data_IF_721457281804
#
_entry.id   IF_721457281804
#
_cell.length_a   1.000
_cell.length_b   1.000
_cell.length_c   1.000
_cell.angle_alpha   90.00
_cell.angle_beta   90.00
_cell.angle_gamma   90.00
#
_symmetry.space_group_name_H-M   'P 1'
#
loop_
_entity.id
_entity.type
_entity.pdbx_description
1 polymer ?
#
# COMPACT_ATOMS: atom_id res chain seq x y z
N UNK A 1 -14.42 0.28 18.24
CA UNK A 1 -13.23 1.41 17.82
C UNK A 1 -14.53 2.88 17.06
N UNK A 2 -14.58 3.62 17.72
CA UNK A 2 -15.41 4.44 17.36
C UNK A 2 -14.31 5.97 16.59
N UNK A 3 -14.88 6.42 15.85
CA UNK A 3 -14.39 7.71 14.88
C UNK A 3 -13.20 8.58 15.37
N UNK A 4 -13.56 8.70 16.72
CA UNK A 4 -13.25 9.48 17.52
C UNK A 4 -11.87 9.79 17.86
N UNK A 5 -11.45 8.87 17.56
CA UNK A 5 -9.54 8.77 17.45
C UNK A 5 -8.99 8.86 16.57
N UNK A 6 -9.62 8.91 15.13
CA UNK A 6 -9.05 9.50 14.39
C UNK A 6 -8.81 10.51 14.20
N UNK A 7 -7.54 11.41 14.62
CA UNK A 7 -7.46 12.61 14.02
C UNK A 7 -7.12 12.77 12.55
N UNK A 8 -8.60 12.69 12.01
CA UNK A 8 -8.48 13.41 10.36
C UNK A 8 -7.68 14.17 10.12
N UNK A 9 -6.24 14.25 10.33
CA UNK A 9 -5.71 15.55 9.87
C UNK A 9 -5.37 16.10 8.82
N UNK A 10 -5.45 17.20 8.17
CA UNK A 10 -5.87 17.66 6.89
C UNK A 10 -5.95 16.66 5.62
N UNK A 11 -7.42 16.68 4.99
CA UNK A 11 -7.57 15.86 3.94
C UNK A 11 -5.98 15.84 2.57
N UNK A 12 -5.70 17.06 2.38
CA UNK A 12 -4.95 16.90 1.15
C UNK A 12 -3.24 16.40 2.27
N UNK A 13 -2.74 16.66 3.54
CA UNK A 13 -1.86 15.82 3.85
C UNK A 13 -1.81 14.46 4.00
N UNK A 14 -2.93 14.10 4.16
CA UNK A 14 -3.35 12.50 3.94
C UNK A 14 -3.56 12.10 2.30
N UNK A 15 -3.74 12.83 1.77
CA UNK A 15 -3.49 11.97 0.10
C UNK A 15 -2.01 11.83 -0.41
N UNK A 16 -1.13 12.79 0.26
CA UNK A 16 0.23 12.80 0.26
C UNK A 16 1.17 11.34 0.30
N UNK A 17 0.37 11.22 1.81
CA UNK A 17 0.96 9.93 2.27
C UNK A 17 0.66 8.82 1.75
N UNK A 18 0.21 8.46 0.34
CA UNK A 18 -0.15 7.31 -0.60
C UNK A 18 0.87 7.08 -0.93
N UNK A 19 0.90 5.88 -0.57
CA UNK A 19 2.28 4.80 -1.74
C UNK A 19 2.21 5.12 -3.39
N UNK A 20 0.72 5.33 -3.29
CA UNK A 20 0.13 4.99 -4.91
C UNK A 20 0.47 6.61 -6.27
N UNK A 21 0.25 7.53 -4.76
CA UNK A 21 0.01 9.06 -5.74
C UNK A 21 1.76 9.31 -5.53
N UNK A 22 2.38 9.22 -4.57
CA UNK A 22 4.33 8.80 -4.40
C UNK A 22 4.87 8.26 -5.75
N UNK A 23 4.34 7.34 -6.26
CA UNK A 23 4.79 6.34 -7.60
C UNK A 23 4.58 7.47 -8.29
N UNK A 24 3.49 7.69 -8.76
CA UNK A 24 2.74 8.23 -9.76
C UNK A 24 3.54 9.65 -10.17
N UNK A 25 3.85 10.38 -8.94
CA UNK A 25 4.56 11.94 -8.74
C UNK A 25 5.94 10.96 -9.64
N UNK A 26 6.76 10.32 -8.99
CA UNK A 26 7.67 9.65 -9.27
C UNK A 26 8.21 9.44 -10.78
N UNK A 27 7.01 8.84 -11.13
CA UNK A 27 7.09 8.28 -12.67
C UNK A 27 6.71 9.82 -13.59
N UNK A 28 5.93 10.44 -12.57
CA UNK A 28 6.12 11.89 -13.62
C UNK A 28 7.44 12.88 -13.69
N UNK A 29 8.11 12.60 -12.77
CA UNK A 29 9.15 13.31 -12.77
C UNK A 29 10.19 12.98 -13.61
N UNK A 30 9.95 11.20 -13.66
CA UNK A 30 11.30 10.30 -14.40
C UNK A 30 10.90 10.73 -15.85
N UNK A 31 9.66 11.18 -16.16
CA UNK A 31 9.28 10.83 -17.67
C UNK A 31 9.90 12.75 -18.32
N UNK A 32 9.43 13.19 -17.31
CA UNK A 32 9.95 15.10 -17.29
C UNK A 32 11.79 14.82 -17.72
N UNK A 33 12.13 14.30 -16.56
CA UNK A 33 13.92 14.18 -17.06
C UNK A 33 14.20 13.63 -18.26
N UNK A 34 13.55 12.38 -18.54
CA UNK A 34 13.75 12.35 -19.63
C UNK A 34 13.49 13.53 -21.17
N UNK A 35 12.86 14.09 -21.09
CA UNK A 35 12.89 15.31 -22.18
C UNK A 35 14.36 15.67 -22.24
N UNK A 36 15.03 15.82 -21.04
CA UNK A 36 16.58 16.50 -20.52
C UNK A 36 17.64 15.94 -21.43
N UNK A 37 17.23 14.39 -21.12
CA UNK A 37 18.05 13.24 -21.95
C UNK A 37 18.06 13.39 -23.41
N UNK A 38 16.36 13.28 -24.16
CA UNK A 38 16.73 13.75 -25.25
C UNK A 38 17.02 14.96 -25.68
N UNK A 39 17.11 15.64 -25.57
CA UNK A 39 17.45 17.55 -25.53
C UNK A 39 19.09 17.49 -25.23
N UNK A 40 19.64 16.77 -24.31
CA UNK A 40 21.13 16.60 -24.70
C UNK A 40 21.69 16.15 -25.92
N UNK A 41 21.14 14.72 -26.44
CA UNK A 41 21.33 14.47 -28.14
C UNK A 41 21.76 15.58 -29.30
N UNK A 42 21.37 16.83 -28.87
CA UNK A 42 21.31 17.93 -29.78
C UNK A 42 22.75 18.67 -29.55
N UNK A 43 23.29 18.60 -28.49
CA UNK A 43 24.65 18.48 -28.34
C UNK A 43 26.23 17.63 -28.30
N UNK A 44 26.90 18.44 -28.53
CA UNK A 44 28.09 17.22 -29.01
C UNK A 44 28.32 16.01 -27.16
N UNK A 45 28.29 14.81 -27.42
CA UNK A 45 28.82 13.76 -26.30
C UNK A 45 30.01 13.54 -26.31
N UNK A 46 31.02 13.47 -25.95
CA UNK A 46 32.02 12.79 -25.46
C UNK A 46 32.01 11.63 -24.89
N UNK A 47 32.31 10.49 -25.57
CA UNK A 47 32.87 9.36 -24.65
C UNK A 47 34.12 8.53 -24.95
N UNK A 48 34.97 8.09 -23.48
CA UNK A 48 35.98 7.84 -23.22
C UNK A 48 35.82 6.49 -22.79
N UNK A 49 36.75 5.94 -24.39
CA UNK A 49 36.55 4.35 -24.06
C UNK A 49 38.29 4.20 -23.84
N UNK A 50 38.23 3.22 -22.21
CA UNK A 50 39.69 2.74 -22.49
C UNK A 50 39.16 0.63 -21.76
N UNK A 51 40.50 0.29 -22.27
CA UNK A 51 40.80 -0.85 -22.38
C UNK A 51 42.31 -1.39 -21.87
N UNK A 52 41.98 -2.08 -20.73
CA UNK A 52 43.74 -2.61 -20.08
C UNK A 52 43.32 -4.25 -20.22
N UNK A 53 44.31 -4.49 -20.54
CA UNK A 53 44.93 -6.34 -20.85
C UNK A 53 46.01 -6.64 -20.71
N UNK A 54 46.02 -7.85 -20.79
CA UNK A 54 47.15 -8.91 -21.00
C UNK A 54 47.19 -9.32 -22.12
N UNK A 55 48.14 -9.55 -22.76
CA UNK A 55 48.53 -10.22 -24.37
C UNK A 55 49.82 -11.42 -24.82
N UNK A 56 49.87 -12.55 -23.92
CA UNK A 56 50.76 -13.49 -24.23
C UNK A 56 50.23 -14.52 -25.62
N UNK A 57 51.39 -15.02 -25.92
CA UNK A 57 50.83 -16.04 -26.85
C UNK A 57 50.56 -17.46 -26.21
N UNK A 58 51.12 -17.64 -24.96
CA UNK A 58 50.99 -18.94 -23.74
C UNK A 58 51.32 -18.20 -22.53
N UNK A 59 50.74 -18.98 -21.64
CA UNK A 59 50.06 -18.67 -20.33
C UNK A 59 51.64 -18.53 -19.69
N UNK A 60 52.63 -18.80 -19.88
CA UNK A 60 53.88 -18.49 -19.19
C UNK A 60 54.65 -17.07 -19.46
N UNK A 61 54.00 -16.72 -20.86
CA UNK A 61 54.66 -15.15 -21.01
C UNK A 61 53.97 -13.99 -20.69
N UNK A 62 52.50 -14.41 -19.49
CA UNK A 62 52.30 -13.30 -18.52
C UNK A 62 52.68 -12.45 -18.06
N UNK A 63 53.40 -13.03 -17.66
CA UNK A 63 54.87 -12.61 -16.51
C UNK A 63 55.64 -11.34 -17.35
N UNK A 64 55.44 -11.67 -18.53
CA UNK A 64 57.13 -10.96 -19.35
C UNK A 64 56.87 -9.42 -19.72
N UNK A 65 57.88 -8.66 -19.51
CA UNK A 65 57.61 -7.10 -19.58
C UNK A 65 57.52 -6.65 -21.04
N UNK A 66 55.83 -6.21 -21.13
CA UNK A 66 55.71 -5.50 -22.45
C UNK A 66 54.33 -6.72 -22.94
N UNK A 67 53.66 -7.18 -21.95
CA UNK A 67 52.28 -8.01 -22.46
C UNK A 67 51.25 -7.04 -21.71
N UNK A 68 51.87 -6.03 -21.20
CA UNK A 68 50.19 -5.42 -20.87
C UNK A 68 50.24 -4.47 -21.71
N UNK A 69 48.59 -4.14 -22.34
CA UNK A 69 48.66 -2.79 -23.00
C UNK A 69 47.06 -2.18 -22.38
N UNK A 70 47.23 -1.09 -22.56
CA UNK A 70 46.27 0.16 -22.12
C UNK A 70 46.02 0.70 -23.21
N UNK A 71 44.62 1.18 -24.11
CA UNK A 71 44.33 2.20 -24.95
C UNK A 71 42.92 2.97 -24.17
N UNK A 72 43.34 4.31 -24.52
CA UNK A 72 42.61 5.35 -24.24
C UNK A 72 42.33 5.88 -25.63
N UNK A 73 40.94 5.82 -25.65
CA UNK A 73 40.14 6.16 -27.03
C UNK A 73 39.35 6.78 -26.82
N UNK A 74 39.39 8.63 -26.73
CA UNK A 74 38.37 10.00 -26.97
C UNK A 74 37.52 9.38 -28.28
N UNK A 75 36.10 9.34 -28.27
CA UNK A 75 35.29 9.37 -29.15
C UNK A 75 34.57 10.84 -28.87
N UNK A 76 34.26 11.51 -29.85
CA UNK A 76 33.51 12.74 -29.96
C UNK A 76 31.95 12.53 -31.25
N UNK A 77 30.45 12.14 -30.55
CA UNK A 77 29.49 12.02 -31.54
C UNK A 77 28.69 13.41 -31.15
N UNK A 78 28.37 13.58 -32.54
CA UNK A 78 27.03 14.79 -32.88
C UNK A 78 26.32 14.43 -33.53
N UNK A 79 25.23 14.64 -33.88
CA UNK A 79 23.87 14.21 -34.95
C UNK A 79 23.48 15.55 -35.09
N UNK A 80 25.10 16.30 -35.84
CA UNK A 80 24.68 17.79 -36.86
C UNK A 80 23.41 17.56 -37.71
N UNK A 81 23.67 16.54 -38.59
CA UNK A 81 22.84 16.20 -40.01
C UNK A 81 21.46 15.95 -39.87
N UNK A 82 21.22 14.91 -38.45
CA UNK A 82 20.35 14.22 -37.99
C UNK A 82 19.47 15.22 -36.84
N UNK A 83 19.49 16.39 -36.70
CA UNK A 83 18.86 17.39 -35.60
C UNK A 83 17.36 17.37 -35.88
N UNK A 84 16.96 16.59 -37.28
CA UNK A 84 14.80 16.77 -37.16
C UNK A 84 14.79 15.22 -36.36
N UNK A 85 15.51 14.01 -36.43
CA UNK A 85 15.52 13.01 -35.57
C UNK A 85 15.17 13.27 -34.61
N UNK A 86 16.57 14.05 -34.10
CA UNK A 86 16.56 14.37 -32.09
C UNK A 86 15.27 15.18 -32.22
N UNK A 87 14.92 16.25 -32.73
CA UNK A 87 13.67 16.94 -32.40
C UNK A 87 12.92 16.45 -32.24
N UNK A 88 12.19 15.02 -33.08
CA UNK A 88 11.61 14.51 -33.20
C UNK A 88 10.96 12.82 -31.71
N UNK A 89 12.44 12.73 -31.22
CA UNK A 89 12.70 12.24 -30.12
C UNK A 89 12.02 13.22 -29.14
N UNK A 90 12.42 13.88 -28.84
CA UNK A 90 12.31 15.05 -27.95
C UNK A 90 10.77 15.68 -27.72
N UNK A 91 10.00 15.70 -28.96
CA UNK A 91 9.02 16.10 -28.68
C UNK A 91 7.50 14.88 -28.58
N UNK A 92 8.36 13.25 -28.79
CA UNK A 92 8.04 12.13 -28.46
C UNK A 92 8.23 12.42 -26.76
N UNK A 93 9.35 12.65 -26.10
CA UNK A 93 9.60 12.57 -24.73
C UNK A 93 8.37 13.77 -24.20
N UNK A 94 8.02 14.66 -24.69
CA UNK A 94 6.99 15.42 -24.13
C UNK A 94 6.02 15.00 -23.77
N UNK A 95 4.94 14.60 -25.18
CA UNK A 95 4.15 14.04 -25.23
C UNK A 95 4.21 12.37 -24.16
N UNK A 96 4.99 11.88 -23.74
CA UNK A 96 5.09 10.73 -22.61
C UNK A 96 5.10 11.86 -21.20
N UNK A 97 5.78 12.35 -21.16
CA UNK A 97 5.64 13.30 -20.10
C UNK A 97 4.52 13.52 -19.72
N UNK A 98 3.43 14.44 -20.77
CA UNK A 98 1.87 15.19 -20.59
C UNK A 98 1.29 13.26 -20.44
N UNK A 99 1.44 12.03 -20.92
CA UNK A 99 1.06 10.82 -20.71
C UNK A 99 1.16 11.27 -19.20
N UNK A 100 2.45 10.50 -18.34
CA UNK A 100 2.45 10.54 -17.17
C UNK A 100 1.55 12.03 -15.97
N UNK A 101 1.33 12.97 -16.70
CA UNK A 101 0.65 13.75 -15.90
C UNK A 101 -0.67 13.71 -15.85
N UNK A 102 -1.45 13.20 -16.49
CA UNK A 102 -2.63 12.81 -16.92
C UNK A 102 -2.75 11.25 -15.72
N UNK A 103 -2.12 10.56 -15.92
CA UNK A 103 -1.95 9.13 -15.00
C UNK A 103 -1.80 9.69 -13.63
N UNK A 104 -1.36 10.87 -13.56
CA UNK A 104 -0.58 11.07 -12.39
C UNK A 104 -2.20 11.96 -11.62
N UNK A 105 -2.84 12.82 -12.49
CA UNK A 105 -4.10 13.30 -12.04
C UNK A 105 -5.06 12.16 -12.08
N UNK A 106 -5.27 11.02 -12.52
CA UNK A 106 -6.26 10.22 -12.56
C UNK A 106 -5.88 9.49 -11.01
N UNK A 107 -4.85 8.88 -10.85
CA UNK A 107 -4.39 8.64 -9.57
C UNK A 107 -5.07 9.52 -8.18
N UNK A 108 -5.04 10.61 -8.61
CA UNK A 108 -5.63 11.41 -7.10
C UNK A 108 -6.97 11.59 -7.36
N UNK A 109 -7.20 11.98 -8.39
CA UNK A 109 -9.05 11.81 -8.36
C UNK A 109 -9.51 10.50 -8.08
N UNK A 110 -8.96 9.30 -8.42
CA UNK A 110 -8.86 7.53 -8.09
C UNK A 110 -8.73 8.05 -6.13
N UNK A 111 -8.04 8.01 -5.93
CA UNK A 111 -7.76 8.14 -4.03
C UNK A 111 -8.74 9.35 -3.46
N UNK A 112 -8.89 10.20 -3.92
CA UNK A 112 -10.22 11.06 -3.37
C UNK A 112 -11.61 10.23 -3.69
N UNK A 113 -11.81 10.02 -4.70
CA UNK A 113 -13.11 9.04 -4.60
C UNK A 113 -12.71 7.78 -3.65
N UNK A 114 -11.98 7.16 -3.57
CA UNK A 114 -11.86 5.92 -3.02
C UNK A 114 -12.09 6.80 -1.08
N UNK A 115 -11.41 7.66 -0.93
CA UNK A 115 -11.74 8.42 0.39
C UNK A 115 -13.41 8.45 0.61
N UNK A 116 -13.81 9.33 -0.13
CA UNK A 116 -15.23 9.24 -0.18
C UNK A 116 -16.06 8.30 0.07
N UNK A 117 -15.69 7.03 -0.89
CA UNK A 117 -16.48 6.37 -0.97
C UNK A 117 -16.54 5.61 0.40
N UNK A 118 -15.10 4.83 1.04
CA UNK A 118 -15.04 4.37 2.04
C UNK A 118 -15.68 5.36 3.35
N UNK A 119 -15.85 6.94 3.41
CA UNK A 119 -16.60 7.34 4.35
C UNK A 119 -17.93 7.15 4.27
N UNK A 120 -18.46 7.20 3.09
CA UNK A 120 -20.09 6.87 2.88
C UNK A 120 -19.95 5.37 3.37
N UNK A 121 -19.37 4.22 3.05
CA UNK A 121 -19.90 2.70 3.22
C UNK A 121 -19.57 2.87 4.75
N UNK A 122 -18.59 3.80 5.59
CA UNK A 122 -18.83 3.60 7.04
C UNK A 122 -20.05 4.60 7.24
N UNK A 123 -20.81 5.49 6.93
CA UNK A 123 -22.00 6.33 7.24
C UNK A 123 -23.07 4.92 7.14
N UNK A 124 -23.42 4.14 6.03
CA UNK A 124 -24.30 3.67 5.69
C UNK A 124 -23.90 1.96 6.82
N UNK A 125 -23.13 1.62 6.74
CA UNK A 125 -22.64 0.32 8.29
C UNK A 125 -23.13 1.00 9.05
N UNK A 126 -22.55 2.03 9.54
CA UNK A 126 -23.25 2.56 11.12
C UNK A 126 -24.99 2.61 11.26
N UNK A 127 -25.13 3.06 10.12
CA UNK A 127 -26.71 3.38 10.39
C UNK A 127 -27.38 1.91 9.81
N UNK A 128 -26.69 1.13 9.27
CA UNK A 128 -27.59 -0.48 9.53
C UNK A 128 -27.32 -0.94 10.74
N UNK A 129 -25.89 -0.79 11.27
CA UNK A 129 -25.76 -1.35 13.15
C UNK A 129 -26.61 -0.66 13.80
N UNK A 130 -26.74 0.13 13.75
CA UNK A 130 -28.09 1.47 14.46
C UNK A 130 -29.42 0.40 14.54
N UNK A 131 -29.94 0.20 13.54
CA UNK A 131 -31.51 -0.43 12.84
C UNK A 131 -31.26 -2.13 13.19
N UNK A 132 -30.32 -2.68 13.14
CA UNK A 132 -30.06 -3.71 13.43
C UNK A 132 -29.99 -4.19 14.93
N UNK A 133 -29.39 -3.24 15.47
CA UNK A 133 -29.38 -3.12 17.16
C UNK A 133 -31.34 -3.06 18.16
N UNK A 134 -32.04 -2.10 16.74
CA UNK A 134 -33.44 -1.60 17.36
C UNK A 134 -34.19 -3.61 17.10
N UNK A 135 -33.84 -3.56 15.56
CA UNK A 135 -34.38 -4.87 15.31
C UNK A 135 -34.14 -5.92 16.39
N UNK A 136 -32.91 -6.45 16.92
CA UNK A 136 -32.35 -7.41 17.68
C UNK A 136 -33.01 -7.20 19.21
N UNK A 137 -33.35 -5.86 19.88
CA UNK A 137 -34.29 -5.81 21.26
C UNK A 137 -35.43 -6.06 20.51
N UNK A 138 -36.34 -5.74 19.96
CA UNK A 138 -37.92 -5.79 19.20
C UNK A 138 -37.88 -7.36 19.23
N UNK A 139 -36.76 -7.98 18.69
CA UNK A 139 -37.02 -9.71 18.91
C UNK A 139 -36.90 -10.31 19.76
N UNK A 140 -36.30 -9.68 20.91
CA UNK A 140 -35.69 -10.76 21.92
C UNK A 140 -37.00 -10.18 23.00
N UNK A 141 -37.80 -9.31 22.95
CA UNK A 141 -38.78 -9.13 23.85
C UNK A 141 -40.20 -9.54 23.56
N UNK A 142 -40.00 -9.50 22.11
CA UNK A 142 -41.27 -10.15 21.03
C UNK A 142 -40.96 -11.91 21.72
N UNK A 143 -39.96 -12.38 22.11
CA UNK A 143 -39.48 -13.94 22.59
C UNK A 143 -39.82 -13.70 24.17
N UNK A 144 -39.62 -13.09 24.28
CA UNK A 144 -40.00 -13.27 26.07
C UNK A 144 -41.23 -13.33 26.06
N UNK A 145 -42.14 -12.20 25.60
CA UNK A 145 -43.87 -12.19 26.03
C UNK A 145 -44.40 -13.32 25.60
N UNK A 146 -43.67 -13.80 24.16
CA UNK A 146 -44.56 -15.00 23.61
C UNK A 146 -44.06 -16.19 24.55
N UNK A 147 -42.90 -16.38 25.65
CA UNK A 147 -42.75 -17.30 25.98
C UNK A 147 -43.74 -17.30 27.52
N UNK A 148 -43.48 -15.96 27.88
CA UNK A 148 -44.20 -15.80 29.02
C UNK A 148 -45.99 -16.12 29.25
N UNK A 149 -46.57 -15.93 27.84
CA UNK A 149 -47.89 -16.14 27.17
C UNK A 149 -48.18 -17.40 26.96
N UNK A 150 -47.20 -18.38 26.69
CA UNK A 150 -47.46 -19.99 26.64
C UNK A 150 -47.44 -20.48 28.39
N UNK A 151 -46.74 -19.60 29.01
CA UNK A 151 -46.48 -20.37 30.78
C UNK A 151 -47.84 -19.77 31.17
N UNK A 152 -48.34 -18.66 31.09
CA UNK A 152 -49.74 -18.35 31.49
C UNK A 152 -51.00 -19.17 30.47
N UNK A 153 -50.65 -20.02 30.19
CA UNK A 153 -51.72 -20.85 29.14
C UNK A 153 -52.41 -20.01 28.24
N UNK A 154 -51.77 -19.07 27.25
CA UNK A 154 -52.96 -17.63 26.85
C UNK A 154 -51.77 -17.64 25.58
N UNK A 155 -50.89 -18.51 24.83
CA UNK A 155 -50.31 -18.79 23.79
C UNK A 155 -49.71 -20.41 23.45
N UNK A 156 -49.64 -20.25 22.07
CA UNK A 156 -49.12 -21.82 21.88
C UNK A 156 -48.03 -21.56 21.20
N UNK A 157 -46.89 -23.05 21.83
CA UNK A 157 -45.65 -23.16 21.97
C UNK A 157 -45.12 -23.06 19.98
N UNK A 158 -45.93 -23.09 19.04
CA UNK A 158 -45.35 -22.86 17.76
C UNK A 158 -44.81 -21.14 17.44
N UNK A 159 -45.49 -20.43 18.11
CA UNK A 159 -45.39 -18.69 18.34
C UNK A 159 -44.40 -18.46 19.23
N UNK A 160 -44.20 -19.37 19.94
CA UNK A 160 -42.71 -19.04 20.98
C UNK A 160 -41.65 -19.97 19.95
N UNK A 161 -41.74 -20.89 19.07
CA UNK A 161 -40.82 -21.22 18.44
C UNK A 161 -40.14 -19.88 17.48
N UNK A 162 -41.37 -19.94 16.60
CA UNK A 162 -41.32 -18.21 15.52
C UNK A 162 -40.57 -17.15 16.37
N UNK A 163 -41.35 -16.58 17.52
CA UNK A 163 -40.37 -15.35 18.06
C UNK A 163 -38.91 -15.88 18.70
N UNK A 164 -38.90 -17.05 18.99
CA UNK A 164 -37.16 -17.27 19.25
C UNK A 164 -36.48 -17.43 18.30
N UNK A 165 -36.83 -18.25 17.07
CA UNK A 165 -36.08 -18.20 15.45
C UNK A 165 -35.63 -16.37 14.64
N UNK A 166 -36.69 -15.54 15.10
CA UNK A 166 -37.21 -14.29 14.62
C UNK A 166 -35.87 -13.55 15.45
N UNK A 167 -35.58 -14.01 16.96
CA UNK A 167 -34.48 -13.57 17.29
C UNK A 167 -33.46 -13.88 17.51
N UNK A 168 -33.04 -15.13 17.15
CA UNK A 168 -31.82 -15.59 16.57
C UNK A 168 -31.41 -15.34 15.47
N UNK A 169 -32.26 -14.45 14.69
CA UNK A 169 -31.86 -14.57 12.96
C UNK A 169 -31.64 -12.54 13.19
N UNK A 170 -32.21 -12.29 14.27
CA UNK A 170 -31.80 -10.54 14.64
C UNK A 170 -30.64 -10.63 14.79
N UNK A 171 -30.31 -11.34 15.75
CA UNK A 171 -28.95 -11.54 16.71
C UNK A 171 -27.68 -11.73 16.00
N UNK A 172 -27.98 -13.22 15.25
CA UNK A 172 -26.82 -13.09 13.84
C UNK A 172 -26.54 -12.03 12.97
N UNK A 173 -27.92 -11.61 12.51
CA UNK A 173 -27.98 -9.91 11.80
C UNK A 173 -26.96 -8.83 12.19
N UNK A 174 -27.01 -8.73 13.62
CA UNK A 174 -26.56 -7.96 14.53
C UNK A 174 -24.77 -8.12 14.58
N UNK A 175 -24.53 -9.30 14.68
CA UNK A 175 -23.63 -9.67 14.25
C UNK A 175 -22.51 -9.29 13.49
N UNK A 176 -23.29 -9.63 12.48
CA UNK A 176 -22.99 -9.35 11.15
C UNK A 176 -22.56 -7.66 10.96
N UNK A 177 -23.51 -7.34 11.08
CA UNK A 177 -23.21 -5.25 10.69
C UNK A 177 -22.19 -4.84 11.96
N UNK A 178 -22.15 -5.18 13.01
CA UNK A 178 -21.23 -4.72 13.74
C UNK A 178 -19.61 -5.54 13.23
N UNK A 179 -19.40 -6.72 12.33
CA UNK A 179 -18.18 -6.48 11.55
C UNK A 179 -18.22 -6.04 10.28
N UNK A 180 -19.42 -5.67 9.60
CA UNK A 180 -19.28 -4.83 8.09
C UNK A 180 -18.59 -3.36 9.35
N UNK A 181 -18.78 -2.92 9.64
CA UNK A 181 -18.54 -1.33 10.32
C UNK A 181 -17.43 -1.53 10.61
N UNK A 182 -16.94 -2.71 11.67
CA UNK A 182 -15.71 -2.72 11.99
C UNK A 182 -14.76 -2.82 10.57
N UNK A 183 -15.08 -3.47 9.44
CA UNK A 183 -14.42 -3.44 8.47
C UNK A 183 -14.28 -1.78 7.56
N UNK A 184 -15.04 -1.46 7.71
CA UNK A 184 -15.57 -0.16 7.06
C UNK A 184 -14.81 1.15 7.89
N UNK A 185 -14.10 1.10 8.87
CA UNK A 185 -13.45 1.50 9.71
C UNK A 185 -11.94 1.41 9.16
N UNK A 186 -11.32 0.01 8.94
CA UNK A 186 -10.50 -0.48 8.38
C UNK A 186 -10.05 0.26 6.79
N UNK A 187 -11.08 0.11 6.25
CA UNK A 187 -11.33 0.89 5.09
C UNK A 187 -10.58 1.95 4.76
N UNK A 188 -11.63 2.97 5.84
CA UNK A 188 -11.07 4.53 5.96
C UNK A 188 -9.73 4.47 5.93
N UNK A 189 -9.33 3.58 7.02
CA UNK A 189 -7.87 3.90 7.50
C UNK A 189 -7.14 3.26 6.01
N UNK A 190 -7.29 2.56 5.12
CA UNK A 190 -6.74 1.90 3.56
C UNK A 190 -6.98 3.37 3.17
N UNK A 191 -7.86 4.07 2.79
CA UNK A 191 -8.25 4.81 1.32
C UNK A 191 -7.17 6.60 2.04
N UNK A 192 -6.93 6.46 3.35
CA UNK A 192 -6.11 7.33 3.81
C UNK A 192 -4.72 7.41 3.62
N UNK A 193 -4.00 5.85 3.40
CA UNK A 193 -3.25 5.68 3.05
C UNK A 193 -1.97 5.35 4.19
N UNK A 194 -3.20 4.91 5.30
CA UNK A 194 -2.61 4.92 7.06
C UNK A 194 -1.95 3.96 6.80
N UNK A 195 -1.13 3.16 7.60
CA UNK A 195 -0.55 1.72 8.26
C UNK A 195 0.83 1.34 7.71
N UNK A 196 1.03 2.22 6.84
CA UNK A 196 3.06 1.56 6.74
C UNK A 196 4.03 2.63 7.09
N UNK A 197 3.28 3.64 7.84
CA UNK A 197 4.47 4.57 8.31
C UNK A 197 4.97 4.23 10.03
N UNK A 198 4.03 3.36 10.10
CA UNK A 198 4.10 2.55 11.56
C UNK A 198 5.54 1.53 11.58
N UNK A 199 6.26 0.79 10.12
CA UNK A 199 7.18 0.41 9.75
C UNK A 199 8.50 0.93 9.26
N UNK A 200 8.03 2.21 8.77
CA UNK A 200 9.31 2.95 8.34
C UNK A 200 9.74 3.50 9.35
N UNK A 201 9.20 3.85 10.29
CA UNK A 201 10.14 4.46 11.71
C UNK A 201 10.62 3.41 13.06
N UNK A 202 10.08 1.96 12.58
CA UNK A 202 10.43 0.80 13.47
C UNK A 202 11.56 0.21 12.73
N UNK A 203 12.88 -0.12 12.89
CA UNK A 203 13.46 -1.22 12.28
C UNK A 203 13.61 -2.51 12.54
N UNK A 204 12.08 -2.94 13.73
CA UNK A 204 12.20 -3.90 14.05
C UNK A 204 10.45 -4.04 13.45
N UNK A 205 10.08 -4.22 12.27
CA UNK A 205 8.77 -5.48 11.98
C UNK A 205 9.09 -6.75 12.00
N UNK A 206 9.66 -7.08 13.31
CA UNK A 206 10.13 -8.44 13.60
C UNK A 206 8.86 -8.87 14.79
N UNK A 207 8.26 -9.98 14.08
CA UNK A 207 7.52 -10.66 15.33
C UNK A 207 8.62 -10.87 16.56
N UNK A 208 7.63 -10.29 17.29
CA UNK A 208 8.12 -10.53 19.02
C UNK A 208 8.23 -11.89 19.28
N UNK A 209 9.45 -12.69 18.97
CA UNK A 209 9.24 -14.40 19.66
C UNK A 209 9.68 -13.81 21.12
N UNK A 210 8.47 -14.14 21.97
CA UNK A 210 8.59 -14.19 23.29
C UNK A 210 9.19 -15.80 23.65
N UNK A 211 10.47 -15.25 24.06
CA UNK A 211 11.87 -15.29 24.42
C UNK A 211 11.06 -15.45 25.94
N UNK A 212 10.67 -16.19 26.94
CA UNK A 212 10.54 -16.55 28.06
C UNK A 212 10.91 -18.07 28.19
N UNK A 213 12.28 -18.42 27.73
CA UNK A 213 13.14 -19.44 27.95
C UNK A 213 13.49 -19.21 29.47
N UNK A 214 13.12 -19.85 30.83
CA UNK A 214 13.85 -19.56 31.77
C UNK A 214 15.08 -20.28 32.08
N UNK A 215 16.21 -19.22 32.71
CA UNK A 215 17.32 -19.62 32.67
C UNK A 215 17.78 -20.17 33.32
N UNK A 216 18.44 -21.71 32.85
CA UNK A 216 19.24 -22.47 33.12
C UNK A 216 21.13 -22.15 34.09
N UNK A 217 20.10 -21.99 35.32
CA UNK A 217 21.82 -21.52 36.44
C UNK A 217 22.56 -23.02 35.99
N UNK A 218 23.94 -22.56 35.60
CA UNK A 218 25.40 -23.08 35.48
C UNK A 218 25.66 -23.19 36.63
N UNK A 219 25.26 -23.91 37.67
CA UNK A 219 26.18 -24.17 39.01
C UNK A 219 27.79 -23.94 38.38
N UNK A 220 28.57 -23.07 38.77
CA UNK A 220 30.32 -23.64 38.84
C UNK A 220 30.31 -24.32 40.02
N UNK A 221 30.82 -25.93 40.09
CA UNK A 221 31.36 -26.86 41.15
C UNK A 221 33.06 -26.13 41.26
N UNK A 222 33.53 -25.21 42.42
CA UNK A 222 34.58 -25.41 42.66
C UNK A 222 34.99 -26.54 43.37
N UNK A 223 36.24 -27.18 42.92
CA UNK A 223 37.17 -28.27 43.67
C UNK A 223 38.26 -28.37 43.28
N UNK A 224 39.24 -27.95 43.44
CA UNK A 224 40.83 -28.10 43.39
C UNK A 224 41.70 -27.93 42.87
#
# INVERSE_FOLDING_TARGET
LTLRTLGVGDPAGLLARRADIAAAERNLAAATARIGVETAGLYPQVEVRGSIGLVAGNLDALDESGTSFNVLNPVIRWALLDRGRVRARITASEARAQEALILYDRTVLRALQETDDAFNGYGAAADRLRLRLLEATANREAARLARERFVQGDGEYLDVLEAERSDYLSRRALSIARTEQRLAVVGIYKALGGGWEACAGARRCGVATDDTSPGVARQRDSRS
#
